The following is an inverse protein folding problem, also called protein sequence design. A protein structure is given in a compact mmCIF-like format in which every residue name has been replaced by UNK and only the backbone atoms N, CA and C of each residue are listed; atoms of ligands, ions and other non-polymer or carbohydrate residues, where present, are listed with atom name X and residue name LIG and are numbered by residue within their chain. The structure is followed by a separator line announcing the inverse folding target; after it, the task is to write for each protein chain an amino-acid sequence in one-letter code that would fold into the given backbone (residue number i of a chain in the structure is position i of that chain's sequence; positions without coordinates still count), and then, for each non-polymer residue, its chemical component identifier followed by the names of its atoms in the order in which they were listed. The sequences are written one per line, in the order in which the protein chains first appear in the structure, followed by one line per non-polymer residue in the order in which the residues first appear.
data_IF_011584299091
#
_entry.id   IF_011584299091
#
_cell.length_a   1.000
_cell.length_b   1.000
_cell.length_c   1.000
_cell.angle_alpha   90.00
_cell.angle_beta   90.00
_cell.angle_gamma   90.00
#
_symmetry.space_group_name_H-M   'P 1'
#
loop_
_entity.id
_entity.type
_entity.pdbx_description
1 polymer ?
#
# COMPACT_ATOMS: atom_id res chain seq x y z
N UNK A 1 -23.10 -1.28 19.31
CA UNK A 1 -22.81 -2.79 18.51
C UNK A 1 -21.93 -3.30 17.95
N UNK A 2 -21.37 -2.44 16.70
CA UNK A 2 -20.10 -2.73 15.59
C UNK A 2 -18.31 -2.44 16.23
N UNK A 3 -18.35 -1.79 17.20
CA UNK A 3 -17.15 -1.74 17.91
C UNK A 3 -17.22 -2.97 18.70
N UNK A 4 -17.80 -3.16 19.41
CA UNK A 4 -17.51 -4.97 19.85
C UNK A 4 -16.98 -5.86 19.52
N UNK A 5 -17.53 -6.16 18.25
CA UNK A 5 -17.65 -6.96 17.12
C UNK A 5 -16.26 -6.62 16.26
N UNK A 6 -15.50 -5.61 16.23
CA UNK A 6 -14.15 -5.73 15.51
C UNK A 6 -13.19 -5.46 16.87
N UNK A 7 -13.50 -5.23 17.82
CA UNK A 7 -12.51 -5.82 18.73
C UNK A 7 -12.50 -7.27 18.90
N UNK A 8 -13.48 -8.13 18.98
CA UNK A 8 -13.76 -9.28 19.23
C UNK A 8 -12.57 -10.10 18.51
N UNK A 9 -13.41 -9.50 17.10
CA UNK A 9 -12.59 -10.11 15.85
C UNK A 9 -11.15 -10.30 15.41
N UNK A 10 -10.92 -9.00 16.28
CA UNK A 10 -9.26 -8.47 16.26
C UNK A 10 -8.48 -9.73 17.23
N UNK A 11 -9.34 -9.91 18.59
CA UNK A 11 -8.73 -10.76 19.63
C UNK A 11 -8.88 -12.10 19.13
N UNK A 12 -10.01 -12.35 18.31
CA UNK A 12 -9.77 -14.23 17.37
C UNK A 12 -8.63 -13.82 16.90
N UNK A 13 -8.30 -13.25 16.10
CA UNK A 13 -7.26 -13.45 14.98
C UNK A 13 -5.77 -13.42 15.71
N UNK A 14 -5.50 -12.49 16.42
CA UNK A 14 -4.60 -12.07 17.13
C UNK A 14 -3.89 -13.78 17.58
N UNK A 15 -5.05 -14.26 18.61
CA UNK A 15 -5.11 -15.63 19.46
C UNK A 15 -4.33 -16.70 18.74
N UNK A 16 -4.62 -16.53 17.28
CA UNK A 16 -4.58 -17.46 16.00
C UNK A 16 -3.02 -17.37 15.40
N UNK A 17 -3.11 -16.11 15.37
CA UNK A 17 -1.31 -15.98 15.06
C UNK A 17 -0.76 -16.39 16.10
N UNK A 18 -0.96 -15.75 17.79
CA UNK A 18 0.02 -16.37 18.64
C UNK A 18 0.07 -18.43 18.31
N UNK A 19 -0.97 -18.79 18.59
CA UNK A 19 -1.07 -20.09 18.31
C UNK A 19 -0.03 -21.07 16.91
N UNK A 20 0.16 -19.69 15.96
CA UNK A 20 0.61 -20.88 15.03
C UNK A 20 2.24 -20.88 15.30
N UNK A 21 2.95 -20.40 16.38
CA UNK A 21 3.94 -20.65 16.70
C UNK A 21 5.37 -19.93 15.49
N UNK A 22 4.71 -18.51 15.07
CA UNK A 22 5.24 -17.86 13.95
C UNK A 22 5.32 -18.12 12.84
N UNK A 23 4.75 -19.42 12.50
CA UNK A 23 4.14 -19.91 11.12
C UNK A 23 3.78 -19.08 10.66
N UNK A 24 2.89 -17.36 11.09
CA UNK A 24 2.23 -16.76 10.08
C UNK A 24 2.63 -15.36 10.57
N UNK A 25 2.89 -14.20 9.57
CA UNK A 25 3.79 -13.42 9.77
C UNK A 25 2.13 -12.50 9.58
N UNK A 26 2.84 -11.28 10.38
CA UNK A 26 1.24 -10.29 10.36
C UNK A 26 1.76 -9.07 9.37
N UNK A 27 1.43 -8.62 8.80
CA UNK A 27 1.82 -7.34 8.19
C UNK A 27 0.82 -6.69 8.02
N UNK A 28 1.13 -5.38 8.75
CA UNK A 28 0.61 -3.74 9.55
C UNK A 28 0.85 -2.66 8.45
N UNK A 29 0.22 -2.34 7.63
CA UNK A 29 0.09 -0.77 7.09
C UNK A 29 0.12 0.04 7.98
N UNK A 30 0.97 1.34 8.05
CA UNK A 30 0.42 2.26 8.67
C UNK A 30 0.78 1.72 10.65
N UNK A 31 1.65 1.43 10.50
CA UNK A 31 2.12 0.85 11.69
C UNK A 31 2.11 2.38 13.16
N UNK A 32 2.17 3.04 13.16
CA UNK A 32 2.17 4.43 13.75
C UNK A 32 0.85 4.40 14.34
N UNK A 33 0.07 4.56 13.13
CA UNK A 33 -1.69 4.48 13.77
C UNK A 33 -1.79 3.71 14.90
N UNK A 34 -1.27 2.69 14.66
CA UNK A 34 -1.93 1.40 15.83
C UNK A 34 -1.24 1.18 17.04
N UNK A 35 0.62 1.99 16.82
CA UNK A 35 1.16 2.23 18.15
C UNK A 35 1.42 3.54 18.84
N UNK A 36 0.78 4.67 18.83
CA UNK A 36 0.81 5.83 19.26
C UNK A 36 0.10 7.00 18.28
N UNK A 37 0.16 7.21 17.31
CA UNK A 37 -0.31 8.46 16.74
C UNK A 37 -1.94 8.46 16.35
N UNK A 38 -2.40 7.06 16.81
CA UNK A 38 -4.20 7.11 16.31
C UNK A 38 -4.84 7.76 17.65
N UNK A 39 -5.92 8.46 17.27
CA UNK A 39 -6.47 9.53 18.40
C UNK A 39 -8.24 8.73 18.39
N UNK A 40 -8.34 8.06 17.31
CA UNK A 40 -9.46 7.38 17.17
C UNK A 40 -9.56 6.23 17.95
N UNK A 41 -11.33 5.93 18.50
CA UNK A 41 -11.46 5.41 19.55
C UNK A 41 -11.22 3.63 19.16
N UNK A 42 -11.40 3.34 17.79
CA UNK A 42 -11.17 2.08 17.30
C UNK A 42 -9.51 1.66 16.98
N UNK A 43 -8.55 2.77 17.09
CA UNK A 43 -7.32 2.69 17.04
C UNK A 43 -7.00 2.18 18.31
N UNK A 44 -6.88 3.33 19.23
CA UNK A 44 -6.50 2.92 20.80
C UNK A 44 -6.78 1.67 20.78
N UNK A 45 -8.13 1.19 20.93
CA UNK A 45 -8.59 -0.55 21.33
C UNK A 45 -7.85 -1.25 20.47
N UNK A 46 -6.91 -1.14 19.11
CA UNK A 46 -5.96 -2.54 18.40
C UNK A 46 -4.67 -1.51 19.13
N UNK A 47 -4.53 -0.82 19.30
CA UNK A 47 -3.28 -0.25 19.80
C UNK A 47 -2.79 -0.39 21.30
N UNK A 48 -3.53 -1.01 22.05
CA UNK A 48 -3.64 -1.40 23.72
C UNK A 48 -3.61 -2.87 23.43
N UNK A 49 -4.44 -3.48 22.54
CA UNK A 49 -3.94 -5.02 21.95
C UNK A 49 -2.71 -5.47 21.93
N UNK A 50 -2.22 -4.82 20.70
CA UNK A 50 -0.86 -5.31 19.57
C UNK A 50 0.47 -4.45 20.27
N UNK A 51 0.03 -3.45 20.53
CA UNK A 51 1.39 -2.92 21.16
C UNK A 51 2.15 -4.06 22.39
N UNK A 52 1.58 -4.09 23.91
CA UNK A 52 2.24 -5.31 24.44
C UNK A 52 3.17 -6.54 23.82
N UNK A 53 1.99 -7.32 23.06
CA UNK A 53 2.38 -8.68 22.17
C UNK A 53 3.09 -7.80 21.26
N UNK A 54 3.38 -6.75 20.74
CA UNK A 54 4.50 -6.80 19.66
C UNK A 54 6.56 -6.26 20.27
N UNK A 55 5.76 -5.73 21.67
CA UNK A 55 6.68 -5.37 22.49
C UNK A 55 7.38 -6.84 23.73
N UNK A 56 6.75 -7.76 23.77
CA UNK A 56 6.79 -8.92 24.06
C UNK A 56 7.22 -9.71 23.23
N UNK A 57 7.45 -9.46 21.50
CA UNK A 57 7.87 -10.62 20.81
C UNK A 57 6.79 -11.43 20.56
N UNK A 58 5.50 -11.45 21.05
CA UNK A 58 4.74 -12.87 21.01
C UNK A 58 4.36 -12.98 19.41
N UNK A 59 4.43 -11.65 18.50
CA UNK A 59 4.27 -11.41 16.92
C UNK A 59 5.06 -11.47 16.22
N UNK A 60 5.12 -12.57 15.23
CA UNK A 60 6.48 -12.29 14.33
C UNK A 60 5.34 -11.35 13.08
N UNK A 61 5.83 -9.80 12.79
CA UNK A 61 4.84 -8.68 12.06
C UNK A 61 6.24 -8.10 11.13
N UNK A 62 5.45 -7.57 9.88
CA UNK A 62 6.15 -6.56 9.04
C UNK A 62 5.13 -5.58 9.14
N UNK A 63 5.73 -4.30 9.70
CA UNK A 63 4.96 -2.89 9.64
C UNK A 63 5.67 -2.08 8.44
N UNK A 64 5.26 -1.42 8.01
CA UNK A 64 4.92 -0.05 7.30
C UNK A 64 4.45 0.75 7.86
N UNK A 65 5.30 2.04 7.87
CA UNK A 65 5.29 3.39 7.85
C UNK A 65 6.08 4.47 7.11
N UNK A 66 6.15 5.77 7.84
CA UNK A 66 7.15 6.68 6.74
C UNK A 66 8.47 7.09 7.89
N UNK A 67 9.26 7.28 7.26
CA UNK A 67 10.64 7.70 8.09
C UNK A 67 10.29 9.05 9.46
N UNK A 68 9.38 9.53 8.70
CA UNK A 68 9.11 10.94 10.11
C UNK A 68 8.36 10.40 11.12
N UNK A 69 7.06 9.53 10.87
CA UNK A 69 5.87 8.97 11.72
C UNK A 69 6.91 7.61 12.46
N UNK A 70 7.80 7.14 12.00
CA UNK A 70 9.37 6.20 12.83
C UNK A 70 9.53 6.68 13.26
N UNK A 71 10.01 7.84 13.53
CA UNK A 71 11.33 8.93 14.32
C UNK A 71 10.28 9.56 15.53
N UNK A 72 9.42 9.20 15.11
CA UNK A 72 8.53 10.42 15.98
C UNK A 72 7.68 9.26 17.30
N UNK A 73 7.39 8.08 16.38
CA UNK A 73 6.31 7.35 17.61
C UNK A 73 7.17 5.76 17.61
N UNK A 74 7.98 5.37 16.85
CA UNK A 74 8.56 3.75 16.74
C UNK A 74 10.07 4.11 17.70
N UNK A 75 11.32 5.12 17.37
CA UNK A 75 12.15 5.02 17.73
C UNK A 75 12.14 5.49 18.89
N UNK A 76 10.89 6.37 19.32
CA UNK A 76 11.34 7.09 20.71
C UNK A 76 10.70 5.74 21.35
N UNK A 77 10.12 4.49 21.66
CA UNK A 77 9.85 4.44 22.11
C UNK A 77 10.73 2.48 22.57
N UNK A 78 11.38 2.68 23.38
CA UNK A 78 12.63 2.18 23.50
C UNK A 78 12.48 0.14 23.62
N UNK A 79 10.45 0.14 23.66
CA UNK A 79 9.78 -1.59 24.00
C UNK A 79 9.73 -1.72 22.61
N UNK A 80 9.57 -0.74 22.01
CA UNK A 80 9.29 -0.80 20.51
C UNK A 80 10.19 -1.09 19.69
N UNK A 81 11.13 -0.44 19.44
CA UNK A 81 12.52 0.38 18.91
C UNK A 81 13.50 -1.23 19.19
N UNK A 82 13.84 -1.20 20.27
CA UNK A 82 14.42 -2.82 19.69
C UNK A 82 13.84 -4.09 19.78
N UNK A 83 12.68 -4.22 19.23
CA UNK A 83 12.02 -4.98 18.40
C UNK A 83 11.94 -5.00 16.75
N UNK A 84 11.71 -4.20 16.16
CA UNK A 84 11.99 -3.81 14.80
C UNK A 84 13.50 -3.26 14.42
N UNK A 85 14.00 -4.93 13.23
CA UNK A 85 14.69 -4.29 12.28
C UNK A 85 14.34 -3.52 11.19
N UNK A 86 15.10 -2.12 11.19
CA UNK A 86 14.67 -1.53 10.11
C UNK A 86 14.84 -1.79 8.78
N UNK A 87 14.27 -1.75 7.61
CA UNK A 87 14.42 -2.13 6.38
C UNK A 87 14.36 -0.40 5.67
N UNK A 88 14.97 0.10 5.14
CA UNK A 88 14.27 1.38 4.41
C UNK A 88 13.99 1.26 2.75
N UNK A 89 13.28 1.79 2.12
CA UNK A 89 12.41 1.35 1.32
C UNK A 89 12.35 2.76 0.52
N UNK A 90 13.51 2.75 -0.64
CA UNK A 90 13.89 3.62 -1.58
C UNK A 90 12.86 3.91 -2.72
N UNK A 91 12.77 4.84 -2.93
CA UNK A 91 12.00 5.54 -4.03
C UNK A 91 12.82 4.28 -5.48
N UNK A 92 11.95 3.58 -6.40
CA UNK A 92 12.34 2.75 -7.51
C UNK A 92 13.51 4.22 -8.03
N UNK A 93 14.12 3.73 -9.41
CA UNK A 93 14.67 4.41 -10.86
C UNK A 93 13.15 4.13 -11.67
N UNK A 94 13.68 5.44 -13.17
CA UNK A 94 12.84 5.38 -14.13
C UNK A 94 12.78 3.48 -14.22
N UNK A 95 14.06 3.20 -15.03
CA UNK A 95 14.29 1.45 -15.05
C UNK A 95 13.29 0.74 -14.45
N UNK A 96 13.97 0.97 -13.13
CA UNK A 96 13.16 -0.10 -12.06
C UNK A 96 11.35 0.08 -12.47
N UNK A 97 11.07 1.73 -12.32
CA UNK A 97 9.42 1.33 -12.74
C UNK A 97 9.11 0.82 -14.54
N UNK A 98 9.93 1.16 -14.94
CA UNK A 98 9.73 0.40 -16.50
C UNK A 98 9.23 -1.10 -16.12
N UNK A 99 10.47 -1.95 -15.37
CA UNK A 99 10.29 -2.99 -15.67
C UNK A 99 8.61 -3.46 -14.65
N UNK A 100 8.68 -2.38 -13.27
CA UNK A 100 7.02 -2.71 -12.62
C UNK A 100 5.94 -2.70 -13.76
N UNK A 101 5.97 -1.83 -14.12
CA UNK A 101 5.00 -1.56 -15.00
C UNK A 101 4.62 -2.48 -16.42
N UNK A 102 5.81 -2.96 -16.80
CA UNK A 102 5.69 -4.29 -17.78
C UNK A 102 5.12 -5.30 -17.26
N UNK A 103 5.64 -5.55 -15.63
CA UNK A 103 4.93 -6.98 -14.82
C UNK A 103 3.05 -6.56 -14.49
N UNK A 104 2.86 -4.97 -14.59
CA UNK A 104 1.75 -4.69 -14.21
C UNK A 104 0.78 -4.68 -15.89
N UNK A 105 1.41 -4.59 -16.48
CA UNK A 105 0.49 -4.39 -17.94
C UNK A 105 -0.69 -5.50 -18.75
N UNK A 106 -0.34 -6.66 -18.44
CA UNK A 106 -1.70 -7.40 -18.73
C UNK A 106 -2.81 -7.22 -18.23
N UNK A 107 -2.45 -7.06 -16.44
CA UNK A 107 -3.78 -6.23 -15.31
C UNK A 107 -4.51 -5.21 -16.25
N UNK A 108 -3.86 -3.84 -16.52
CA UNK A 108 -4.15 -3.42 -16.87
C UNK A 108 -4.74 -3.21 -18.26
N UNK A 109 -4.49 -3.48 -18.73
CA UNK A 109 -4.75 -4.18 -20.43
C UNK A 109 -6.44 -5.00 -20.35
N UNK A 110 -6.11 -5.98 -19.26
CA UNK A 110 -7.77 -7.21 -19.11
C UNK A 110 -8.61 -5.88 -18.59
N UNK A 111 -8.32 -5.16 -17.43
CA UNK A 111 -9.14 -4.28 -16.68
C UNK A 111 -9.88 -3.26 -17.61
N UNK A 112 -9.15 -2.56 -18.06
CA UNK A 112 -9.25 -1.51 -18.74
C UNK A 112 -10.12 -1.54 -20.52
N UNK A 113 -9.84 -3.30 -20.95
CA UNK A 113 -10.35 -3.76 -22.16
C UNK A 113 -9.03 -2.90 -23.35
N UNK A 114 -8.23 -2.57 -23.07
CA UNK A 114 -7.19 -2.01 -24.18
C UNK A 114 -5.81 -2.17 -24.16
N UNK A 115 -5.40 -1.89 -25.15
CA UNK A 115 -3.84 -2.35 -25.29
C UNK A 115 -2.95 -1.24 -25.14
N UNK A 116 -1.50 -1.69 -24.19
CA UNK A 116 -0.91 -0.61 -23.72
C UNK A 116 0.61 -1.16 -24.63
N UNK A 117 1.23 0.15 -25.31
CA UNK A 117 2.18 -0.70 -25.91
C UNK A 117 3.60 -0.30 -24.91
N UNK A 118 5.00 -0.74 -25.37
CA UNK A 118 5.88 -0.70 -24.51
C UNK A 118 6.30 0.66 -24.46
N UNK A 119 5.93 1.47 -25.80
CA UNK A 119 6.37 2.71 -26.39
C UNK A 119 5.95 3.76 -24.76
N UNK A 120 4.46 3.23 -24.37
CA UNK A 120 3.29 4.30 -23.51
C UNK A 120 3.87 3.83 -21.65
N UNK A 121 4.35 2.64 -21.89
CA UNK A 121 5.42 2.39 -20.56
C UNK A 121 6.24 3.08 -20.11
N UNK A 122 7.46 3.37 -21.18
CA UNK A 122 8.82 4.03 -21.45
C UNK A 122 8.10 5.46 -20.97
N UNK A 123 7.30 6.10 -21.98
CA UNK A 123 6.97 7.23 -21.42
C UNK A 123 5.97 8.07 -19.92
N UNK A 124 5.71 6.93 -19.47
CA UNK A 124 4.52 6.77 -18.36
C UNK A 124 5.86 7.29 -17.18
N UNK A 125 6.64 6.19 -17.06
CA UNK A 125 7.54 6.44 -16.18
C UNK A 125 8.45 7.69 -16.39
N UNK A 126 8.83 8.14 -17.45
CA UNK A 126 9.74 9.11 -18.16
C UNK A 126 8.99 10.39 -17.65
N UNK A 127 8.05 10.55 -18.28
CA UNK A 127 7.49 12.03 -17.96
C UNK A 127 6.71 12.04 -16.99
N UNK A 128 6.33 10.97 -15.55
CA UNK A 128 6.36 11.30 -14.60
C UNK A 128 7.06 11.54 -14.04
N UNK A 129 8.12 10.72 -13.83
CA UNK A 129 9.79 11.02 -13.47
C UNK A 129 10.16 12.84 -13.64
N UNK A 130 9.90 13.18 -14.30
CA UNK A 130 9.99 14.70 -15.48
C UNK A 130 9.49 15.73 -14.66
N UNK A 131 7.79 15.29 -14.67
CA UNK A 131 6.98 16.74 -14.73
C UNK A 131 5.92 16.59 -13.32
N UNK A 132 5.71 15.57 -12.90
CA UNK A 132 5.29 15.14 -11.72
C UNK A 132 5.89 15.06 -10.17
N UNK A 133 6.62 15.93 -9.47
CA UNK A 133 7.32 16.30 -8.28
C UNK A 133 6.76 16.61 -7.25
N UNK A 134 5.87 16.56 -7.10
CA UNK A 134 5.18 16.40 -6.23
C UNK A 134 4.73 14.79 -5.06
N UNK A 135 4.97 14.05 -6.41
CA UNK A 135 4.80 12.57 -5.95
C UNK A 135 6.21 11.68 -6.23
N UNK A 136 5.77 10.39 -5.77
CA UNK A 136 6.52 9.40 -5.94
C UNK A 136 6.80 8.22 -7.11
N UNK A 137 7.26 8.06 -7.72
CA UNK A 137 7.52 6.76 -8.17
C UNK A 137 7.80 5.29 -7.56
N UNK A 138 6.89 4.13 -7.56
CA UNK A 138 6.16 4.02 -8.97
C UNK A 138 4.97 4.64 -9.66
N UNK A 139 4.18 5.07 -8.23
CA UNK A 139 2.67 5.37 -8.40
C UNK A 139 2.78 6.42 -9.03
N UNK A 140 3.50 7.53 -9.55
CA UNK A 140 3.00 8.51 -10.27
C UNK A 140 2.82 7.93 -11.28
N UNK A 141 3.93 7.04 -12.33
CA UNK A 141 3.40 6.35 -13.23
C UNK A 141 2.64 5.26 -13.79
N UNK A 142 2.16 4.70 -12.68
CA UNK A 142 1.22 3.98 -12.30
C UNK A 142 -0.19 4.70 -12.93
N UNK A 143 -0.64 5.35 -11.75
CA UNK A 143 -1.44 6.30 -11.63
C UNK A 143 -1.32 7.46 -13.47
N UNK A 144 -0.76 7.48 -14.47
CA UNK A 144 -0.63 8.15 -15.86
C UNK A 144 -1.26 7.06 -16.39
N UNK A 145 -0.67 6.00 -16.68
CA UNK A 145 -1.18 4.18 -17.23
C UNK A 145 -2.65 4.69 -16.72
N UNK A 146 -3.20 3.74 -15.47
CA UNK A 146 -4.48 4.05 -15.18
C UNK A 146 -5.44 4.66 -15.88
N UNK A 147 -4.98 6.34 -16.14
CA UNK A 147 -5.73 7.41 -16.30
C UNK A 147 -5.94 7.75 -17.64
N UNK A 148 -4.70 7.42 -18.58
CA UNK A 148 -4.62 7.55 -20.16
C UNK A 148 -5.75 5.74 -20.65
N UNK A 149 -5.30 4.55 -19.96
CA UNK A 149 -5.71 3.81 -20.51
C UNK A 149 -7.26 3.92 -19.98
N UNK A 150 -7.92 4.35 -18.82
CA UNK A 150 -9.25 4.95 -18.64
C UNK A 150 -9.86 5.77 -19.46
N UNK A 151 -9.70 7.10 -19.96
CA UNK A 151 -9.59 7.88 -21.19
C UNK A 151 -9.67 7.45 -22.49
N UNK A 152 -8.45 6.43 -22.38
CA UNK A 152 -8.60 6.09 -24.09
C UNK A 152 -10.39 5.17 -24.11
N UNK A 153 -10.46 3.93 -23.37
CA UNK A 153 -11.72 3.40 -23.09
C UNK A 153 -12.90 4.32 -23.38
N UNK A 154 -12.99 5.47 -22.47
CA UNK A 154 -14.21 6.27 -22.55
C UNK A 154 -14.49 6.68 -24.31
N UNK A 155 -12.95 7.06 -24.80
CA UNK A 155 -13.02 7.61 -26.40
C UNK A 155 -13.81 6.55 -27.26
N UNK A 156 -13.41 5.27 -26.72
CA UNK A 156 -13.56 3.59 -27.70
C UNK A 156 -14.87 3.59 -27.53
N UNK A 157 -16.03 3.73 -26.14
CA UNK A 157 -17.15 3.19 -25.87
C UNK A 157 -18.09 4.91 -26.67
N UNK A 158 -17.58 6.00 -26.41
CA UNK A 158 -18.17 7.10 -27.27
C UNK A 158 -18.01 7.25 -28.86
N UNK A 159 -17.16 6.42 -29.19
CA UNK A 159 -17.08 6.29 -30.91
C UNK A 159 -18.16 5.37 -31.64
N UNK A 160 -18.19 4.47 -30.64
CA UNK A 160 -18.68 3.25 -30.93
C UNK A 160 -20.38 3.16 -30.61
N UNK A 161 -20.89 4.66 -30.14
CA UNK A 161 -22.22 5.11 -30.01
C UNK A 161 -22.59 6.07 -31.27
N UNK A 162 -21.59 6.72 -31.66
CA UNK A 162 -21.63 7.35 -32.66
C UNK A 162 -22.08 6.52 -34.00
N UNK A 163 -21.43 5.58 -33.97
CA UNK A 163 -21.44 4.59 -35.15
C UNK A 163 -22.70 4.13 -35.29
N UNK A 164 -23.66 3.84 -34.29
CA UNK A 164 -24.53 2.60 -33.92
C UNK A 164 -26.37 3.65 -34.34
N UNK A 165 -26.03 4.93 -34.47
CA UNK A 165 -27.46 6.02 -34.73
C UNK A 165 -27.36 6.19 -36.43
N UNK A 166 -28.45 5.87 -36.64
CA UNK A 166 -29.16 5.62 -38.05
C UNK A 166 -29.00 6.83 -38.91
#
# INVERSE_FOLDING_TARGET
GSEMCIRDSLKAVLAEVKKSEGRIILFIDELHTIVGAGKTEGSMDAGNLLKPMLARGELHCIGATTLDEYRQYIEKDPALERRFQTVLVQEPTVEDTIAILRGLESRYEVFHGVKITDNAIIAAATLSNRYITDRFLPDKAIDLVDEAASRLRMELDLSLIHISEP
#
